data_IF_358183800131
#
_entry.id   IF_358183800131
#
_cell.length_a   1.000
_cell.length_b   1.000
_cell.length_c   1.000
_cell.angle_alpha   90.00
_cell.angle_beta   90.00
_cell.angle_gamma   90.00
#
_symmetry.space_group_name_H-M   'P 1'
#
loop_
_entity.id
_entity.type
_entity.pdbx_description
1 polymer ?
#
# COMPACT_ATOMS: atom_id res chain seq x y z
N UNK A 1 -3.45 -56.56 -26.09
CA UNK A 1 -2.32 -57.53 -25.14
C UNK A 1 -1.93 -57.16 -23.81
N UNK A 2 -2.21 -57.83 -22.88
CA UNK A 2 -2.60 -57.73 -21.55
C UNK A 2 -1.02 -57.70 -20.49
N UNK A 3 -0.78 -57.53 -20.17
CA UNK A 3 0.13 -58.09 -18.93
C UNK A 3 -0.09 -57.09 -17.51
N UNK A 4 -0.72 -57.79 -16.42
CA UNK A 4 -0.98 -57.50 -15.22
C UNK A 4 0.60 -58.14 -14.84
N UNK A 5 0.61 -57.91 -13.38
CA UNK A 5 2.06 -58.51 -12.54
C UNK A 5 1.28 -57.45 -11.28
N UNK A 6 0.76 -57.81 -10.52
CA UNK A 6 0.39 -58.71 -8.58
C UNK A 6 1.28 -58.41 -7.90
N UNK A 7 1.59 -57.45 -6.75
CA UNK A 7 1.98 -57.88 -5.50
C UNK A 7 3.17 -59.17 -4.86
N UNK A 8 3.77 -58.71 -3.64
CA UNK A 8 2.75 -58.90 -2.49
C UNK A 8 3.38 -57.76 -1.43
N UNK A 9 2.64 -58.04 -0.44
CA UNK A 9 2.65 -57.28 1.12
C UNK A 9 3.46 -58.19 1.84
N UNK A 10 3.78 -57.47 2.87
CA UNK A 10 4.65 -58.32 3.90
C UNK A 10 4.67 -57.42 5.35
N UNK A 11 3.45 -57.82 6.17
CA UNK A 11 3.71 -57.42 7.42
C UNK A 11 5.10 -58.02 7.90
N UNK A 12 5.62 -56.69 9.17
CA UNK A 12 6.04 -57.17 10.62
C UNK A 12 5.69 -55.96 11.71
N UNK A 13 5.26 -56.97 12.05
CA UNK A 13 4.88 -56.47 13.92
C UNK A 13 6.37 -56.94 14.99
N UNK A 14 6.85 -55.78 15.73
CA UNK A 14 7.90 -56.30 17.22
C UNK A 14 7.01 -55.14 17.56
N UNK A 15 6.52 -55.56 18.99
CA UNK A 15 6.80 -55.72 20.21
C UNK A 15 7.31 -54.56 21.01
N UNK A 16 6.33 -53.87 21.95
CA UNK A 16 6.54 -53.17 23.39
C UNK A 16 7.85 -53.90 24.22
N UNK A 17 8.43 -53.07 24.91
CA UNK A 17 8.91 -53.17 25.94
C UNK A 17 9.16 -51.93 26.80
N UNK A 18 8.03 -52.08 27.73
CA UNK A 18 8.36 -51.04 28.95
C UNK A 18 9.27 -51.33 30.18
N UNK A 19 9.89 -50.22 30.33
CA UNK A 19 10.94 -50.20 31.65
C UNK A 19 10.34 -49.14 32.55
N UNK A 20 9.81 -49.29 32.99
CA UNK A 20 9.95 -48.10 34.71
C UNK A 20 10.66 -48.55 35.56
N UNK A 21 11.65 -47.70 35.89
CA UNK A 21 12.58 -47.50 36.96
C UNK A 21 11.80 -45.80 38.34
N UNK A 22 11.57 -46.29 39.21
CA UNK A 22 11.50 -45.39 40.37
C UNK A 22 12.36 -44.82 40.86
N UNK A 23 12.87 -44.27 40.86
CA UNK A 23 13.98 -43.78 42.28
C UNK A 23 13.00 -42.40 43.11
N UNK A 24 12.85 -42.60 44.03
CA UNK A 24 13.09 -41.28 45.33
C UNK A 24 14.09 -41.15 45.75
N UNK A 25 14.11 -39.69 45.76
CA UNK A 25 15.28 -39.02 46.90
C UNK A 25 14.88 -37.93 46.45
N UNK A 26 14.84 -37.25 48.02
CA UNK A 26 15.51 -35.52 48.78
C UNK A 26 15.49 -34.09 48.24
N UNK A 27 14.62 -33.77 48.67
CA UNK A 27 14.58 -32.12 48.70
C UNK A 27 15.90 -31.17 48.58
N UNK A 28 15.88 -30.21 48.00
CA UNK A 28 16.78 -29.29 48.28
C UNK A 28 15.81 -27.67 47.72
N UNK A 29 15.19 -27.08 48.28
CA UNK A 29 14.70 -25.55 47.98
C UNK A 29 15.68 -24.82 47.14
N UNK A 30 15.49 -25.00 46.05
CA UNK A 30 16.60 -23.21 45.49
C UNK A 30 15.22 -22.85 44.29
N UNK A 31 14.34 -21.71 45.09
CA UNK A 31 13.63 -20.61 44.49
C UNK A 31 14.03 -19.90 42.66
N UNK A 32 15.17 -20.69 41.74
CA UNK A 32 15.12 -19.99 40.71
C UNK A 32 14.12 -19.75 40.12
N UNK A 33 13.61 -18.48 39.93
CA UNK A 33 12.55 -18.04 38.79
C UNK A 33 13.07 -17.72 37.65
N UNK A 34 12.94 -18.98 36.93
CA UNK A 34 13.30 -18.96 35.65
C UNK A 34 12.09 -18.33 34.58
N UNK A 35 12.79 -17.11 34.59
CA UNK A 35 10.95 -16.68 33.73
C UNK A 35 11.15 -17.14 32.55
N UNK A 36 9.97 -17.84 32.43
CA UNK A 36 9.87 -18.88 31.14
C UNK A 36 9.40 -17.47 29.76
N UNK A 37 10.03 -16.49 29.45
CA UNK A 37 9.62 -16.09 28.25
C UNK A 37 9.12 -16.93 27.11
N UNK A 38 7.72 -17.23 27.52
CA UNK A 38 7.30 -18.14 26.41
C UNK A 38 7.07 -17.17 25.45
N UNK A 39 7.45 -16.60 24.25
CA UNK A 39 7.48 -15.89 23.47
C UNK A 39 6.50 -16.90 22.36
N UNK A 40 5.15 -16.28 22.02
CA UNK A 40 4.11 -17.08 21.37
C UNK A 40 5.01 -16.89 19.63
N UNK A 41 4.73 -17.60 19.02
CA UNK A 41 5.22 -17.26 17.59
C UNK A 41 4.92 -16.27 16.50
N UNK A 42 5.45 -15.28 16.04
CA UNK A 42 5.25 -13.90 15.75
C UNK A 42 4.50 -14.22 14.51
N UNK A 43 3.33 -13.37 14.67
CA UNK A 43 1.82 -13.19 13.57
C UNK A 43 2.34 -13.89 12.29
N UNK A 44 1.98 -14.11 11.41
CA UNK A 44 2.52 -13.93 10.05
C UNK A 44 1.37 -12.90 9.03
N UNK A 45 1.97 -11.76 8.57
CA UNK A 45 1.05 -10.69 7.92
C UNK A 45 2.16 -10.91 6.29
N UNK A 46 1.01 -10.78 5.32
CA UNK A 46 1.13 -10.09 4.12
C UNK A 46 0.69 -9.66 3.56
N UNK A 47 2.00 -7.95 3.45
CA UNK A 47 1.65 -6.71 3.21
C UNK A 47 2.04 -6.73 1.53
N UNK A 48 0.95 -6.10 0.64
CA UNK A 48 1.46 -5.77 -0.57
C UNK A 48 1.33 -3.76 -0.45
N UNK A 49 2.60 -3.75 -1.69
CA UNK A 49 2.74 -2.33 -1.71
C UNK A 49 2.12 -1.66 -2.29
N UNK A 50 1.68 -0.37 -2.67
CA UNK A 50 0.89 0.51 -3.14
C UNK A 50 0.57 0.05 -4.68
N UNK A 51 2.15 0.11 -5.05
CA UNK A 51 2.34 0.53 -6.57
C UNK A 51 3.46 -0.30 -7.29
N UNK A 52 3.88 -0.93 -7.11
CA UNK A 52 5.51 -1.78 -7.79
C UNK A 52 5.87 -1.63 -6.70
N UNK A 53 7.45 -1.45 -7.00
CA UNK A 53 8.39 -1.25 -5.54
C UNK A 53 9.17 0.01 -6.44
N UNK A 54 8.45 0.91 -5.72
CA UNK A 54 9.17 2.38 -6.37
C UNK A 54 9.93 2.62 -4.82
N UNK A 55 10.82 3.99 -4.67
CA UNK A 55 11.27 4.72 -3.64
C UNK A 55 10.15 5.21 -2.02
N UNK A 56 9.02 5.68 -2.60
CA UNK A 56 8.12 5.33 -1.90
C UNK A 56 7.50 4.75 -0.96
N UNK A 57 7.82 3.29 -2.19
CA UNK A 57 7.28 2.06 -0.84
C UNK A 57 8.40 1.85 0.36
N UNK A 58 9.36 2.39 0.22
CA UNK A 58 10.89 2.20 0.96
C UNK A 58 10.62 1.91 1.94
N UNK A 59 9.80 2.70 2.81
CA UNK A 59 9.24 2.57 4.41
C UNK A 59 9.26 0.68 4.85
N UNK A 60 8.66 0.12 4.22
CA UNK A 60 8.20 -1.08 4.82
C UNK A 60 8.96 -2.30 4.42
N UNK A 61 10.21 -1.91 3.41
CA UNK A 61 11.25 -2.20 3.66
C UNK A 61 12.25 -2.27 4.45
N UNK A 62 12.33 -0.66 4.81
CA UNK A 62 13.13 -0.53 5.99
C UNK A 62 12.45 -0.95 7.31
N UNK A 63 11.29 -1.24 7.49
CA UNK A 63 10.38 -1.70 8.68
C UNK A 63 10.97 -2.91 9.09
N UNK A 64 11.27 -3.55 8.27
CA UNK A 64 11.89 -5.00 7.48
C UNK A 64 12.89 -5.18 8.33
N UNK A 65 14.25 -4.49 7.70
CA UNK A 65 15.60 -3.91 8.00
C UNK A 65 16.06 -4.01 9.16
N UNK A 66 15.27 -2.87 9.41
CA UNK A 66 15.48 -2.55 10.88
C UNK A 66 14.59 -3.42 12.07
N UNK A 67 14.34 -4.64 11.48
CA UNK A 67 13.51 -5.44 12.48
C UNK A 67 12.39 -5.09 13.11
N UNK A 68 11.78 -3.60 12.80
CA UNK A 68 10.74 -2.91 13.42
C UNK A 68 9.57 -3.74 13.98
N UNK A 69 8.95 -4.82 12.46
CA UNK A 69 8.24 -5.49 12.51
C UNK A 69 8.71 -7.25 13.39
N UNK A 70 10.08 -7.45 13.64
CA UNK A 70 10.28 -8.38 14.44
C UNK A 70 10.03 -8.32 16.12
N UNK A 71 10.13 -6.77 16.25
CA UNK A 71 10.20 -5.86 17.41
C UNK A 71 9.10 -6.11 18.17
N UNK A 72 8.02 -5.93 17.04
CA UNK A 72 6.52 -5.95 17.38
C UNK A 72 5.81 -7.26 17.68
N UNK A 73 6.65 -8.36 17.11
CA UNK A 73 6.22 -9.64 16.97
C UNK A 73 5.04 -10.28 15.88
N UNK A 74 5.45 -9.57 14.41
CA UNK A 74 5.04 -9.70 13.42
C UNK A 74 6.39 -10.14 12.59
N UNK A 75 5.65 -11.12 11.41
CA UNK A 75 6.92 -11.62 10.60
C UNK A 75 6.03 -11.05 9.46
N UNK A 76 6.15 -10.20 8.37
CA UNK A 76 5.74 -9.65 7.28
C UNK A 76 6.43 -10.17 5.87
N UNK A 77 5.73 -10.67 5.31
CA UNK A 77 5.73 -10.97 3.87
C UNK A 77 5.73 -10.00 2.91
N UNK A 78 6.59 -9.11 2.09
CA UNK A 78 5.92 -8.21 1.43
C UNK A 78 6.00 -8.25 0.12
N UNK A 79 4.68 -8.09 -0.76
CA UNK A 79 4.35 -8.03 -2.08
C UNK A 79 4.24 -6.76 -3.16
N UNK A 80 4.90 -6.68 -4.11
CA UNK A 80 4.38 -5.79 -5.00
C UNK A 80 2.96 -5.62 -5.27
N UNK A 81 2.63 -4.56 -5.25
CA UNK A 81 1.10 -3.85 -5.66
C UNK A 81 1.03 -3.55 -6.79
N UNK A 82 0.16 -3.84 -7.72
CA UNK A 82 -0.67 -2.98 -8.86
C UNK A 82 -1.68 -1.99 -9.26
N UNK A 83 -2.05 -1.19 -7.92
CA UNK A 83 -2.79 -0.30 -7.45
C UNK A 83 -4.19 -0.81 -6.65
N UNK A 84 -4.85 -0.01 -6.31
CA UNK A 84 -5.67 0.11 -5.18
C UNK A 84 -6.80 -0.70 -5.21
N UNK A 85 -7.50 -1.18 -6.96
CA UNK A 85 -8.59 -2.07 -6.53
C UNK A 85 -7.93 -3.52 -6.81
N UNK A 86 -6.62 -3.83 -7.26
CA UNK A 86 -5.84 -5.00 -7.30
C UNK A 86 -5.72 -5.07 -5.87
N UNK A 87 -5.24 -4.49 -5.05
CA UNK A 87 -5.03 -4.26 -3.14
C UNK A 87 -6.29 -5.06 -2.64
N UNK A 88 -7.27 -3.50 -2.79
CA UNK A 88 -8.38 -3.90 -2.08
C UNK A 88 -8.93 -5.61 -2.34
N UNK A 89 -9.09 -6.00 -3.68
CA UNK A 89 -9.66 -7.62 -4.28
C UNK A 89 -8.59 -8.56 -3.31
N UNK A 90 -7.34 -8.06 -3.22
CA UNK A 90 -6.37 -9.05 -2.42
C UNK A 90 -6.71 -9.36 -0.82
N UNK A 91 -7.07 -7.83 -0.26
CA UNK A 91 -7.76 -8.33 1.01
C UNK A 91 -8.58 -8.55 1.57
N UNK A 92 -10.19 -7.92 0.36
CA UNK A 92 -11.04 -8.67 0.75
C UNK A 92 -10.83 -9.82 0.89
N UNK A 93 -10.24 -10.96 -0.69
CA UNK A 93 -10.17 -12.24 -0.64
C UNK A 93 -9.35 -12.79 0.02
N UNK A 94 -8.62 -12.31 1.54
CA UNK A 94 -7.91 -12.56 2.64
C UNK A 94 -6.10 -13.17 1.93
N UNK A 95 -5.94 -12.32 0.70
CA UNK A 95 -4.55 -12.84 0.22
C UNK A 95 -3.43 -12.22 0.51
N UNK A 96 -3.77 -10.91 1.39
CA UNK A 96 -3.19 -10.00 1.67
C UNK A 96 -4.14 -9.92 3.44
N UNK A 97 -3.17 -9.27 4.61
CA UNK A 97 -3.80 -8.45 5.76
C UNK A 97 -3.94 -6.95 5.51
N UNK A 98 -2.75 -6.69 5.06
CA UNK A 98 -2.43 -4.72 4.74
C UNK A 98 -2.07 -4.83 3.36
N UNK A 99 -2.53 -3.33 3.31
CA UNK A 99 -1.88 -2.17 1.84
C UNK A 99 -2.47 -1.31 2.21
N UNK A 100 -1.41 -0.21 1.40
CA UNK A 100 -1.89 1.02 1.12
C UNK A 100 -2.59 0.93 -0.08
N UNK A 101 -3.74 1.63 0.23
CA UNK A 101 -5.06 1.74 -0.75
C UNK A 101 -5.34 3.07 -0.80
N UNK A 102 -5.54 3.67 -1.77
CA UNK A 102 -6.20 5.25 -1.92
C UNK A 102 -7.50 5.01 -1.61
N UNK A 103 -8.08 6.42 -0.47
CA UNK A 103 -9.03 6.43 0.28
C UNK A 103 -10.41 6.31 -0.93
N UNK A 104 -9.62 7.48 -1.85
CA UNK A 104 -10.79 7.55 -2.96
C UNK A 104 -11.49 6.33 -4.05
N UNK A 105 -10.17 5.20 -3.85
CA UNK A 105 -10.64 4.51 -4.72
C UNK A 105 -11.05 3.46 -3.39
N UNK A 106 -11.03 3.54 -2.31
CA UNK A 106 -11.95 3.01 -1.31
C UNK A 106 -13.63 2.97 -1.14
N UNK A 107 -13.53 4.52 -0.97
CA UNK A 107 -14.68 5.15 -1.49
C UNK A 107 -16.16 4.95 -2.43
N UNK A 108 -15.37 4.71 -3.65
CA UNK A 108 -15.77 4.60 -4.84
C UNK A 108 -15.96 2.64 -4.61
N UNK A 109 -15.08 2.08 -4.82
CA UNK A 109 -15.30 0.44 -4.92
C UNK A 109 -16.63 0.27 -3.87
N UNK A 110 -16.26 0.99 -2.20
CA UNK A 110 -17.44 0.36 -1.02
C UNK A 110 -18.99 1.05 -1.52
N UNK A 111 -18.67 2.35 -2.14
CA UNK A 111 -19.98 3.09 -2.54
C UNK A 111 -20.66 2.18 -3.68
N UNK A 112 -20.35 1.82 -5.03
CA UNK A 112 -20.53 0.44 -6.02
C UNK A 112 -20.72 -0.63 -4.93
N UNK A 113 -20.69 -1.10 -3.63
CA UNK A 113 -20.64 -2.28 -3.82
C UNK A 113 -20.13 -3.57 -3.90
N UNK A 114 -19.10 -2.83 -4.98
CA UNK A 114 -17.80 -3.92 -5.26
C UNK A 114 -16.79 -4.53 -4.43
N UNK A 115 -16.63 -3.99 -3.57
CA UNK A 115 -15.60 -4.79 -2.24
C UNK A 115 -16.68 -3.91 -0.99
N UNK A 116 -16.84 -4.94 -0.13
CA UNK A 116 -16.92 -4.62 1.41
C UNK A 116 -16.09 -5.57 2.34
N UNK A 117 -16.49 -5.00 3.42
CA UNK A 117 -15.58 -5.55 4.93
C UNK A 117 -13.80 -5.40 5.00
N UNK A 118 -13.55 -3.91 4.25
CA UNK A 118 -12.12 -3.03 4.16
C UNK A 118 -12.38 -1.94 5.12
N UNK A 119 -11.60 -1.76 5.72
CA UNK A 119 -11.03 -0.77 6.93
C UNK A 119 -9.91 0.17 6.59
N UNK A 120 -9.38 1.52 6.30
CA UNK A 120 -8.74 2.01 6.41
C UNK A 120 -8.21 2.29 8.51
N UNK A 121 -6.63 2.55 8.27
CA UNK A 121 -6.50 2.42 9.92
C UNK A 121 -5.28 3.43 10.31
N UNK A 122 -4.73 4.18 9.07
CA UNK A 122 -3.94 5.12 8.76
C UNK A 122 -3.41 5.89 7.63
N UNK A 123 -3.51 7.30 7.46
CA UNK A 123 -2.98 7.87 6.49
C UNK A 123 -2.00 7.74 6.03
N UNK A 124 -1.18 7.19 4.79
CA UNK A 124 0.01 7.23 4.28
C UNK A 124 0.40 9.06 3.48
N UNK A 125 -0.85 8.76 2.80
CA UNK A 125 -0.90 10.07 1.87
C UNK A 125 -1.76 10.97 2.31
N UNK A 126 -0.95 12.48 3.11
CA UNK A 126 -2.44 13.13 4.07
C UNK A 126 -3.29 13.93 3.00
N UNK A 127 -2.82 13.98 1.50
CA UNK A 127 -3.78 14.45 0.36
C UNK A 127 -3.87 13.58 -0.63
N UNK A 128 -4.35 13.73 -1.74
CA UNK A 128 -4.49 12.85 -2.73
C UNK A 128 -3.04 13.44 -3.89
N UNK A 129 -2.36 12.37 -3.75
CA UNK A 129 -1.25 11.54 -4.78
C UNK A 129 -1.39 11.79 -6.11
N UNK A 130 -2.89 11.69 -6.81
CA UNK A 130 -2.70 11.39 -8.28
C UNK A 130 -2.84 12.56 -8.71
N UNK A 131 -1.98 12.09 -10.32
CA UNK A 131 -1.79 13.13 -10.85
C UNK A 131 -1.91 12.32 -12.25
N UNK A 132 -1.80 13.12 -13.70
CA UNK A 132 -1.10 13.30 -14.72
C UNK A 132 -0.17 13.91 -15.17
N UNK A 133 1.08 13.02 -15.86
CA UNK A 133 2.14 13.54 -15.87
C UNK A 133 2.63 13.53 -17.63
N UNK A 134 3.10 14.62 -17.93
CA UNK A 134 3.66 14.98 -19.22
C UNK A 134 4.83 15.50 -19.44
N UNK A 135 5.67 15.29 -20.15
CA UNK A 135 6.58 16.64 -20.85
C UNK A 135 6.58 17.50 -21.00
N UNK A 136 7.31 18.68 -20.45
CA UNK A 136 7.18 20.31 -20.56
C UNK A 136 7.18 20.55 -22.14
N UNK A 137 7.66 19.60 -22.88
CA UNK A 137 7.88 20.41 -24.50
C UNK A 137 6.19 19.44 -25.09
N UNK A 138 5.20 18.81 -24.50
CA UNK A 138 4.35 18.14 -24.93
C UNK A 138 3.22 18.95 -25.58
N UNK A 139 3.25 20.14 -25.29
CA UNK A 139 2.26 21.04 -25.21
C UNK A 139 0.76 21.04 -24.28
N UNK A 140 1.38 20.00 -23.03
CA UNK A 140 0.36 19.58 -22.34
C UNK A 140 0.56 20.50 -20.72
N UNK A 141 0.16 21.61 -20.30
CA UNK A 141 0.56 22.46 -19.42
C UNK A 141 -0.79 22.42 -17.97
N UNK A 142 -2.07 22.37 -18.55
CA UNK A 142 -3.55 22.42 -17.64
C UNK A 142 -4.24 21.28 -18.09
N UNK A 143 -5.29 21.29 -16.99
CA UNK A 143 -6.51 20.06 -17.15
C UNK A 143 -6.77 19.57 -19.17
N UNK A 144 -7.67 20.67 -19.50
CA UNK A 144 -7.57 21.02 -20.40
C UNK A 144 -7.18 20.61 -21.79
N UNK A 145 -5.47 20.43 -21.57
CA UNK A 145 -4.67 20.01 -22.73
C UNK A 145 -4.69 18.19 -22.93
N UNK A 146 -5.55 17.87 -22.18
CA UNK A 146 -5.41 16.33 -22.06
C UNK A 146 -6.72 15.88 -22.97
N UNK A 147 -7.44 16.62 -23.92
CA UNK A 147 -8.57 16.44 -23.86
C UNK A 147 -7.86 16.13 -25.52
N UNK A 148 -8.03 14.67 -26.33
CA UNK A 148 -7.62 14.34 -28.04
C UNK A 148 -6.37 13.74 -27.47
N UNK A 149 -5.54 13.46 -26.16
CA UNK A 149 -4.48 13.10 -25.45
C UNK A 149 -4.52 11.60 -25.15
N UNK A 150 -3.35 10.87 -25.09
CA UNK A 150 -3.19 9.61 -25.05
C UNK A 150 -2.27 9.44 -23.74
N UNK A 151 -3.50 8.77 -22.69
CA UNK A 151 -2.54 8.83 -21.34
C UNK A 151 -2.29 7.24 -21.38
N UNK A 152 -1.09 7.04 -20.81
CA UNK A 152 -0.73 5.60 -20.68
C UNK A 152 -1.28 5.68 -18.68
N UNK A 153 -1.75 4.56 -17.96
CA UNK A 153 -2.01 4.19 -16.45
C UNK A 153 -2.51 2.85 -16.39
N UNK A 154 -2.07 1.90 -15.28
CA UNK A 154 -1.87 1.01 -14.94
C UNK A 154 -3.66 0.35 -14.76
N UNK A 155 -3.84 -0.63 -15.28
CA UNK A 155 -5.31 -1.31 -14.89
C UNK A 155 -5.17 -1.54 -12.90
N UNK A 156 -6.72 -0.85 -12.65
CA UNK A 156 -6.94 -1.16 -11.01
C UNK A 156 -6.06 0.62 -10.51
N UNK A 157 -5.39 1.41 -11.37
CA UNK A 157 -5.11 2.78 -11.07
C UNK A 157 -6.80 3.44 -10.32
N UNK A 158 -5.88 4.22 -9.45
CA UNK A 158 -6.83 5.50 -8.85
C UNK A 158 -6.93 6.52 -9.74
N UNK A 159 -6.26 6.94 -10.51
CA UNK A 159 -5.58 7.83 -11.61
C UNK A 159 -6.72 7.85 -12.53
N UNK A 160 -7.04 6.48 -12.94
CA UNK A 160 -8.03 6.39 -14.12
C UNK A 160 -9.79 6.14 -13.74
N UNK A 161 -9.42 5.66 -12.19
CA UNK A 161 -11.07 5.38 -11.79
C UNK A 161 -11.39 6.94 -11.15
N UNK A 162 -10.52 8.00 -10.92
CA UNK A 162 -10.93 9.63 -10.27
C UNK A 162 -10.78 10.23 -11.12
N UNK A 163 -10.31 10.08 -12.57
CA UNK A 163 -10.32 10.68 -13.65
C UNK A 163 -11.24 11.44 -14.20
N UNK A 164 -12.71 10.66 -14.53
CA UNK A 164 -13.89 11.57 -14.63
C UNK A 164 -14.06 12.31 -14.29
N UNK A 165 -14.24 12.48 -12.75
CA UNK A 165 -14.43 13.31 -11.65
C UNK A 165 -13.38 14.66 -11.23
N UNK A 166 -12.01 14.47 -11.91
CA UNK A 166 -11.24 15.10 -12.31
C UNK A 166 -11.14 15.99 -13.55
N UNK A 167 -12.39 15.27 -14.53
CA UNK A 167 -11.96 16.17 -15.75
C UNK A 167 -13.10 16.96 -15.54
N UNK A 168 -14.46 16.60 -14.76
CA UNK A 168 -15.71 17.14 -13.89
C UNK A 168 -15.09 18.29 -13.51
N UNK A 169 -14.30 18.17 -12.20
CA UNK A 169 -13.71 19.33 -11.79
C UNK A 169 -13.20 20.69 -12.44
N UNK A 170 -12.16 19.74 -13.35
CA UNK A 170 -10.84 20.87 -14.10
C UNK A 170 -11.82 21.84 -14.91
N UNK A 171 -12.98 20.81 -15.46
CA UNK A 171 -13.96 21.51 -16.71
C UNK A 171 -13.33 21.45 -17.91
N UNK A 172 -12.94 19.87 -18.15
CA UNK A 172 -13.03 19.53 -19.29
C UNK A 172 -13.40 18.01 -19.84
N UNK A 173 -13.09 17.77 -20.95
CA UNK A 173 -14.24 16.41 -21.35
C UNK A 173 -13.09 15.48 -21.12
N UNK A 174 -13.97 14.22 -20.42
CA UNK A 174 -13.04 13.08 -19.78
C UNK A 174 -13.20 12.19 -21.20
N UNK A 175 -14.26 11.91 -21.83
CA UNK A 175 -14.56 11.11 -23.17
C UNK A 175 -13.73 11.19 -24.22
N UNK A 176 -13.02 12.39 -23.94
CA UNK A 176 -11.81 12.73 -25.00
C UNK A 176 -10.73 12.15 -25.09
N UNK A 177 -10.26 11.80 -23.82
CA UNK A 177 -8.63 11.24 -23.56
C UNK A 177 -9.03 9.57 -23.92
N UNK A 178 -7.80 9.26 -24.62
CA UNK A 178 -7.88 7.75 -24.62
C UNK A 178 -6.76 7.24 -23.72
N UNK A 179 -7.83 6.24 -23.17
CA UNK A 179 -6.33 5.55 -21.83
C UNK A 179 -5.73 4.43 -22.65
N UNK A 180 -4.38 3.81 -22.05
CA UNK A 180 -4.04 2.64 -22.47
C UNK A 180 -3.24 2.37 -21.28
N UNK A 181 -3.54 0.98 -20.70
CA UNK A 181 -3.44 0.18 -19.93
C UNK A 181 -1.64 -0.50 -20.40
N UNK A 182 -1.01 0.07 -19.22
CA UNK A 182 0.50 -0.01 -19.56
C UNK A 182 0.87 -0.93 -18.01
N UNK A 183 2.07 -1.39 -17.76
CA UNK A 183 2.74 -1.49 -16.20
C UNK A 183 2.92 -0.76 -16.28
N UNK A 184 3.16 -0.22 -14.17
CA UNK A 184 3.83 0.61 -13.57
C UNK A 184 5.27 0.77 -14.24
N UNK A 185 6.63 -0.05 -14.07
CA UNK A 185 7.43 -0.01 -15.01
C UNK A 185 7.53 0.42 -16.13
N UNK A 186 6.55 0.16 -17.19
CA UNK A 186 6.37 0.88 -18.53
C UNK A 186 5.99 2.28 -18.76
N UNK A 187 5.75 2.84 -17.77
CA UNK A 187 5.15 4.29 -17.65
C UNK A 187 6.32 5.24 -18.56
N UNK A 188 7.57 5.63 -18.21
CA UNK A 188 8.61 6.46 -18.00
C UNK A 188 8.87 6.02 -19.95
N UNK A 189 8.93 4.54 -19.65
CA UNK A 189 9.90 4.29 -20.82
C UNK A 189 9.02 4.70 -22.31
N UNK A 190 7.59 4.29 -22.05
CA UNK A 190 6.87 4.47 -23.06
C UNK A 190 6.20 5.68 -23.38
N UNK A 191 6.28 7.11 -22.25
CA UNK A 191 6.46 8.76 -22.48
C UNK A 191 8.04 9.01 -23.20
N UNK A 192 8.96 8.41 -22.75
CA UNK A 192 10.32 8.70 -23.25
C UNK A 192 10.08 8.85 -25.19
N UNK A 193 9.24 7.69 -25.00
CA UNK A 193 9.45 6.84 -26.57
C UNK A 193 7.86 7.78 -27.22
N UNK A 194 7.54 8.26 -26.77
CA UNK A 194 6.63 9.13 -27.65
C UNK A 194 5.24 8.41 -28.25
N UNK A 195 5.29 7.20 -27.34
CA UNK A 195 3.99 6.22 -27.60
C UNK A 195 2.54 6.45 -27.32
N UNK A 196 2.55 7.77 -26.28
CA UNK A 196 2.13 7.93 -25.05
C UNK A 196 1.97 9.73 -24.10
N UNK A 197 0.87 10.11 -24.68
CA UNK A 197 1.61 11.96 -24.76
C UNK A 197 1.49 11.81 -22.68
N UNK A 198 0.81 11.56 -22.31
CA UNK A 198 1.34 11.28 -20.80
C UNK A 198 1.18 9.97 -20.08
N UNK A 199 1.17 9.73 -18.91
CA UNK A 199 1.39 8.78 -17.84
C UNK A 199 0.37 9.56 -16.48
N UNK A 200 -0.48 8.11 -16.08
CA UNK A 200 -1.18 8.50 -14.30
C UNK A 200 0.47 7.83 -13.76
N UNK A 201 0.14 9.13 -12.83
CA UNK A 201 1.44 8.55 -11.83
C UNK A 201 0.96 9.31 -10.49
N UNK A 202 1.46 8.87 -9.38
CA UNK A 202 1.42 9.90 -8.30
C UNK A 202 2.83 10.66 -8.19
N UNK A 203 2.67 12.03 -7.41
CA UNK A 203 3.02 13.11 -7.36
C UNK A 203 4.79 12.71 -6.51
N UNK A 204 4.43 11.98 -5.95
CA UNK A 204 5.85 11.51 -5.58
C UNK A 204 6.46 10.54 -6.46
N UNK A 205 6.03 9.99 -7.54
CA UNK A 205 6.71 9.20 -8.45
C UNK A 205 7.34 9.99 -9.35
N UNK A 206 7.23 11.24 -9.87
CA UNK A 206 7.65 12.45 -10.45
C UNK A 206 9.32 11.92 -10.98
N UNK A 207 10.12 11.84 -9.65
CA UNK A 207 11.97 11.69 -10.06
C UNK A 207 12.05 10.44 -10.43
N UNK A 208 11.19 9.33 -10.68
CA UNK A 208 11.05 7.68 -11.20
C UNK A 208 10.92 7.90 -13.14
N UNK A 209 9.85 9.07 -13.16
CA UNK A 209 9.49 9.46 -14.60
C UNK A 209 10.65 10.17 -15.39
N UNK A 210 10.95 11.39 -14.54
CA UNK A 210 12.43 12.26 -14.89
C UNK A 210 13.73 11.10 -15.19
N UNK A 211 13.67 10.47 -14.42
CA UNK A 211 15.03 8.99 -14.97
C UNK A 211 14.87 8.50 -15.91
N UNK A 212 13.43 8.12 -16.25
CA UNK A 212 12.95 7.35 -17.26
C UNK A 212 13.22 8.13 -18.43
N UNK A 213 12.96 9.54 -18.76
CA UNK A 213 13.04 10.42 -19.68
C UNK A 213 13.99 11.19 -20.12
N UNK A 214 15.30 10.77 -19.20
CA UNK A 214 16.60 10.82 -19.36
C UNK A 214 16.59 12.83 -18.59
N UNK A 215 16.47 13.14 -17.80
CA UNK A 215 16.37 14.07 -17.28
C UNK A 215 15.51 15.55 -17.75
N UNK A 216 14.39 15.07 -18.79
CA UNK A 216 13.63 16.19 -19.77
C UNK A 216 13.01 16.12 -18.22
N UNK A 217 12.43 17.72 -18.33
CA UNK A 217 11.42 18.14 -17.91
C UNK A 217 9.74 17.93 -17.38
N UNK A 218 9.37 17.36 -16.63
CA UNK A 218 7.70 16.56 -16.27
C UNK A 218 6.78 18.13 -15.82
N UNK A 219 6.11 17.80 -16.51
CA UNK A 219 5.02 18.50 -16.11
C UNK A 219 3.35 17.82 -14.85
N UNK A 220 3.24 18.19 -14.15
CA UNK A 220 2.79 17.82 -13.43
C UNK A 220 1.20 18.25 -13.39
N UNK A 221 0.11 17.22 -13.42
CA UNK A 221 -1.30 17.97 -12.97
C UNK A 221 -1.87 17.00 -12.04
N UNK A 222 -1.48 17.68 -10.81
CA UNK A 222 -2.06 16.99 -9.55
C UNK A 222 -3.79 17.12 -9.43
N UNK A 223 -4.80 16.02 -9.14
CA UNK A 223 -5.97 15.89 -8.77
C UNK A 223 -6.28 16.84 -7.48
N UNK A 224 -5.04 16.53 -6.73
CA UNK A 224 -5.42 16.92 -5.11
C UNK A 224 -5.14 19.08 -5.41
N UNK A 225 -5.23 19.46 -6.54
CA UNK A 225 -5.95 21.01 -6.58
C UNK A 225 -7.45 21.15 -6.56
N UNK A 226 -8.29 20.05 -7.17
CA UNK A 226 -9.51 19.85 -7.08
C UNK A 226 -10.09 19.00 -6.55
N UNK A 227 -9.82 18.29 -5.63
CA UNK A 227 -10.11 16.90 -4.43
C UNK A 227 -8.92 17.34 -3.29
N UNK A 228 -9.27 18.52 -2.70
CA UNK A 228 -8.47 19.08 -1.39
C UNK A 228 -8.83 18.42 -0.28
N UNK A 229 -9.97 17.56 -0.12
CA UNK A 229 -10.27 17.15 0.90
C UNK A 229 -9.96 15.46 1.19
N UNK A 230 -9.62 15.05 -0.31
CA UNK A 230 -8.71 13.47 -0.07
C UNK A 230 -7.96 13.38 0.38
N UNK A 231 -7.59 12.46 1.36
CA UNK A 231 -6.89 11.54 1.84
C UNK A 231 -6.45 10.63 0.45
N UNK A 232 -4.93 10.44 -0.03
CA UNK A 232 -4.56 9.57 -1.07
C UNK A 232 -4.41 8.30 -0.06
N UNK A 233 -3.18 7.88 -0.24
CA UNK A 233 -3.07 5.88 0.18
C UNK A 233 -3.14 6.54 1.66
N UNK A 234 -3.99 5.05 2.59
CA UNK A 234 -4.01 4.95 4.01
C UNK A 234 -3.66 3.08 3.96
N UNK A 235 -3.21 2.83 5.03
CA UNK A 235 -3.08 1.37 5.75
C UNK A 235 -4.58 0.90 5.52
N UNK A 236 -4.92 0.08 4.60
CA UNK A 236 -6.11 -0.98 4.62
C UNK A 236 -5.61 -2.13 4.95
N UNK A 237 -6.87 -2.93 5.69
CA UNK A 237 -6.78 -3.92 6.04
C UNK A 237 -7.93 -4.51 6.12
N UNK A 238 -8.89 -5.72 6.51
CA UNK A 238 -10.42 -6.04 6.92
C UNK A 238 -10.87 -5.73 7.73
N UNK A 239 -12.11 -5.24 7.74
CA UNK A 239 -12.95 -5.74 8.70
C UNK A 239 -12.88 -6.27 10.25
N UNK A 240 -12.87 -7.53 9.74
CA UNK A 240 -12.51 -8.92 10.44
C UNK A 240 -11.19 -8.85 11.27
N UNK A 241 -10.08 -8.36 10.37
CA UNK A 241 -8.77 -8.21 11.08
C UNK A 241 -9.06 -6.88 12.15
N UNK A 242 -9.67 -5.80 11.71
CA UNK A 242 -9.66 -4.53 12.51
C UNK A 242 -10.12 -5.10 14.27
N UNK A 243 -10.84 -5.76 13.75
CA UNK A 243 -12.32 -6.39 15.03
C UNK A 243 -11.48 -7.46 15.60
N UNK A 244 -11.45 -8.56 15.48
CA UNK A 244 -10.85 -9.98 16.10
C UNK A 244 -9.51 -9.62 16.62
N UNK A 245 -8.80 -8.83 15.97
CA UNK A 245 -7.16 -8.81 16.29
C UNK A 245 -6.66 -7.27 16.47
N UNK A 246 -7.02 -6.25 17.12
CA UNK A 246 -6.91 -4.75 16.99
C UNK A 246 -5.80 -4.59 17.59
N UNK A 247 -4.83 -5.50 18.11
CA UNK A 247 -3.37 -5.28 19.04
C UNK A 247 -2.61 -6.02 17.41
N UNK A 248 -2.47 -7.20 17.04
CA UNK A 248 -2.18 -7.13 15.59
C UNK A 248 -1.83 -6.01 14.43
N UNK A 249 -2.97 -4.71 14.47
CA UNK A 249 -3.15 -3.77 13.67
C UNK A 249 -2.36 -2.51 14.00
N UNK A 250 -2.60 -2.47 15.18
CA UNK A 250 -1.82 -1.46 16.37
C UNK A 250 -0.30 -1.56 16.47
N UNK A 251 -0.02 -2.81 16.22
CA UNK A 251 1.42 -3.39 15.99
C UNK A 251 2.02 -3.20 15.11
N UNK A 252 1.55 -3.69 13.81
CA UNK A 252 1.86 -3.75 12.81
C UNK A 252 1.85 -2.05 11.92
N UNK A 253 1.18 -1.74 12.29
CA UNK A 253 0.70 0.03 11.70
C UNK A 253 2.25 1.09 12.31
N UNK A 254 2.32 0.82 14.02
CA UNK A 254 3.24 1.09 14.48
C UNK A 254 4.42 1.15 13.75
N UNK A 255 4.92 -0.32 13.22
CA UNK A 255 6.32 -0.55 13.00
C UNK A 255 6.13 -0.24 11.76
N UNK A 256 5.19 -0.16 10.94
CA UNK A 256 5.64 0.52 9.22
C UNK A 256 5.70 1.55 9.52
N UNK A 257 5.18 2.69 10.51
CA UNK A 257 4.90 4.41 10.35
C UNK A 257 6.61 4.59 11.12
N UNK A 258 6.61 3.74 12.01
CA UNK A 258 8.17 3.98 12.42
C UNK A 258 9.26 4.03 11.07
N UNK A 259 8.98 2.69 10.28
CA UNK A 259 10.04 2.48 9.06
C UNK A 259 10.00 3.67 8.12
N UNK A 260 8.98 4.08 7.97
CA UNK A 260 8.45 5.55 7.17
C UNK A 260 9.03 6.83 7.42
N UNK A 261 9.11 6.80 9.43
CA UNK A 261 9.90 7.92 9.57
C UNK A 261 11.03 7.57 9.60
N UNK A 262 12.38 6.56 9.52
CA UNK A 262 13.40 6.33 9.23
C UNK A 262 13.51 6.17 8.18
N UNK A 263 12.68 6.23 6.67
CA UNK A 263 12.72 6.38 5.73
C UNK A 263 12.88 7.65 4.94
N UNK A 264 12.20 8.23 5.77
CA UNK A 264 12.16 9.91 5.01
C UNK A 264 13.15 10.46 6.03
N UNK A 265 13.83 10.16 7.06
CA UNK A 265 14.77 10.95 7.95
C UNK A 265 16.13 10.43 7.20
N UNK A 266 16.26 9.30 6.44
CA UNK A 266 17.57 8.45 5.61
C UNK A 266 17.03 8.52 4.20
N UNK A 267 16.45 9.01 3.63
CA UNK A 267 15.57 8.93 2.06
C UNK A 267 17.46 8.24 1.37
N UNK A 268 18.19 8.55 1.85
CA UNK A 268 19.72 8.12 0.58
C UNK A 268 19.84 6.59 1.41
N UNK A 269 19.94 6.04 2.80
CA UNK A 269 20.24 4.60 3.51
C UNK A 269 18.80 3.96 2.69
N UNK A 270 17.70 4.31 2.80
CA UNK A 270 15.75 4.00 2.68
C UNK A 270 16.50 3.45 1.29
N UNK A 271 16.53 4.62 0.45
CA UNK A 271 16.55 3.72 -1.26
C UNK A 271 17.97 2.72 -1.09
N UNK A 272 19.06 2.48 -0.94
CA UNK A 272 19.93 1.60 -1.19
C UNK A 272 19.28 0.15 0.22
N UNK A 273 18.51 -0.06 1.03
CA UNK A 273 17.87 -1.11 1.37
C UNK A 273 16.90 -1.50 0.60
N UNK A 274 16.49 -0.70 -0.28
CA UNK A 274 15.03 -0.97 -1.59
C UNK A 274 16.29 -1.71 -2.45
N UNK A 275 17.01 -0.74 -3.19
CA UNK A 275 17.78 -2.24 -3.76
C UNK A 275 18.76 -3.04 -3.60
N UNK A 276 19.43 -3.14 -2.90
CA UNK A 276 19.52 -4.06 -2.35
C UNK A 276 18.52 -5.48 -2.32
N UNK A 277 17.30 -5.28 -2.48
CA UNK A 277 16.50 -6.17 -2.33
C UNK A 277 15.36 -6.41 -3.98
N UNK A 278 15.38 -5.15 -4.60
CA UNK A 278 15.11 -4.83 -5.61
C UNK A 278 16.14 -4.06 -6.61
N UNK A 279 17.53 -5.12 -7.48
CA UNK A 279 18.52 -4.61 -7.85
C UNK A 279 18.52 -3.42 -9.25
N UNK A 280 16.94 -3.47 -9.90
CA UNK A 280 16.68 -3.06 -11.01
C UNK A 280 16.02 -1.41 -10.60
N UNK A 281 16.02 -1.10 -9.04
CA UNK A 281 15.55 0.24 -8.42
C UNK A 281 16.71 1.39 -8.61
N UNK A 282 16.35 2.11 -9.34
CA UNK A 282 17.46 3.60 -9.87
C UNK A 282 17.45 3.79 -8.21
N UNK A 283 18.81 3.83 -7.10
CA UNK A 283 18.79 4.52 -5.82
C UNK A 283 18.37 6.01 -5.57
N UNK A 284 19.42 6.64 -7.12
CA UNK A 284 19.05 8.30 -6.78
C UNK A 284 17.45 8.75 -7.20
N UNK A 285 16.76 7.90 -7.91
CA UNK A 285 15.43 8.25 -8.41
C UNK A 285 14.61 7.76 -7.02
N UNK A 286 14.40 6.72 -6.32
CA UNK A 286 13.86 6.19 -4.79
C UNK A 286 14.25 7.09 -3.96
N UNK A 287 15.44 8.08 -3.63
CA UNK A 287 16.04 8.66 -2.85
C UNK A 287 15.01 9.98 -2.90
N UNK A 288 14.70 10.06 -3.99
CA UNK A 288 14.15 11.72 -4.46
C UNK A 288 12.80 11.38 -4.30
N UNK A 289 12.29 10.24 -4.35
CA UNK A 289 10.70 9.79 -4.25
C UNK A 289 10.33 9.95 -2.71
N UNK A 290 11.40 9.44 -1.93
CA UNK A 290 11.49 9.35 -0.41
C UNK A 290 11.65 10.70 0.31
N UNK A 291 12.16 11.54 -0.36
CA UNK A 291 11.74 12.76 0.12
C UNK A 291 10.30 13.25 0.08
N UNK A 292 10.33 13.34 -1.62
CA UNK A 292 8.74 14.00 -1.58
C UNK A 292 7.63 13.04 -0.74
N UNK A 293 8.05 12.00 -0.74
CA UNK A 293 7.20 11.52 0.38
C UNK A 293 7.23 11.75 1.94
N UNK A 294 8.01 12.42 2.15
CA UNK A 294 8.34 13.32 3.49
C UNK A 294 7.48 14.28 2.96
N UNK A 295 7.31 14.95 2.40
CA UNK A 295 5.94 16.06 2.37
C UNK A 295 4.70 15.50 1.91
N UNK A 296 4.07 14.54 1.45
CA UNK A 296 3.16 13.86 1.43
C UNK A 296 2.46 13.43 2.40
N UNK A 297 3.34 12.97 3.60
CA UNK A 297 2.69 12.42 4.74
C UNK A 297 2.60 13.63 5.86
N UNK A 298 3.11 14.62 5.82
CA UNK A 298 2.74 15.32 6.67
C UNK A 298 1.17 15.81 6.76
N UNK A 299 0.97 15.85 8.04
CA UNK A 299 -0.44 15.85 8.97
C UNK A 299 -0.77 17.16 8.46
N UNK A 300 -2.11 17.82 7.91
CA UNK A 300 -2.41 19.40 8.00
C UNK A 300 -2.98 19.51 9.32
N UNK A 301 -2.84 19.13 10.26
CA UNK A 301 -2.56 19.39 11.50
C UNK A 301 -1.76 19.89 12.25
N UNK A 302 -0.83 20.89 12.84
CA UNK A 302 0.62 20.64 13.20
C UNK A 302 0.63 19.90 14.85
N UNK A 303 2.10 19.22 14.32
CA UNK A 303 1.95 18.57 15.85
C UNK A 303 1.27 16.90 16.08
N UNK A 304 0.74 17.02 14.64
CA UNK A 304 -0.14 15.40 14.65
C UNK A 304 0.85 14.58 14.34
N UNK A 305 1.05 13.33 14.99
CA UNK A 305 1.48 12.30 14.50
C UNK A 305 0.97 12.04 12.99
N UNK A 306 2.12 11.42 12.05
CA UNK A 306 1.88 10.89 10.82
C UNK A 306 1.07 9.33 10.90
N UNK A 307 -0.07 9.17 10.05
CA UNK A 307 -0.88 8.52 10.23
C UNK A 307 -1.91 8.56 10.61
N UNK A 308 -2.24 9.55 11.23
CA UNK A 308 -3.41 10.26 11.42
C UNK A 308 -4.25 10.43 10.05
N UNK A 309 -5.57 10.30 10.86
CA UNK A 309 -6.97 10.83 9.71
C UNK A 309 -8.32 11.39 10.62
N UNK A 310 -8.83 12.17 9.93
CA UNK A 310 -9.53 13.22 10.69
C UNK A 310 -11.11 12.51 9.85
N UNK A 311 -11.93 12.92 10.85
CA UNK A 311 -13.68 12.28 10.49
C UNK A 311 -14.33 13.24 9.64
N UNK A 312 -13.86 14.80 9.75
CA UNK A 312 -14.73 15.79 8.89
C UNK A 312 -14.23 15.68 7.47
N UNK A 313 -12.93 15.49 7.48
CA UNK A 313 -12.10 15.40 6.20
C UNK A 313 -12.54 13.87 5.68
N UNK A 314 -12.63 13.13 6.29
CA UNK A 314 -13.25 11.76 5.27
C UNK A 314 -14.43 11.91 5.01
N UNK A 315 -15.41 12.88 5.67
CA UNK A 315 -16.81 13.05 5.02
C UNK A 315 -17.22 14.26 4.19
N UNK A 316 -15.87 15.31 3.82
CA UNK A 316 -15.38 15.84 3.07
C UNK A 316 -15.00 15.15 1.58
N UNK A 317 -14.04 14.33 2.14
CA UNK A 317 -13.52 13.53 0.68
C UNK A 317 -15.18 12.80 -0.15
N UNK A 318 -16.02 12.17 0.86
CA UNK A 318 -17.28 11.25 0.32
C UNK A 318 -18.19 11.96 -0.27
N UNK A 319 -18.17 13.34 0.16
CA UNK A 319 -18.89 14.36 -0.77
C UNK A 319 -18.38 15.16 -1.68
N UNK A 320 -17.66 14.94 -1.66
CA UNK A 320 -16.63 16.00 -2.88
C UNK A 320 -16.76 14.61 -4.48
N UNK A 321 -16.71 13.44 -3.80
CA UNK A 321 -16.87 12.49 -4.95
C UNK A 321 -18.59 11.83 -5.04
N UNK A 322 -19.38 12.32 -4.37
CA UNK A 322 -20.66 12.04 -4.44
C UNK A 322 -20.93 13.25 -5.72
N UNK A 323 -20.73 14.45 -5.14
CA UNK A 323 -20.82 15.66 -5.89
C UNK A 323 -20.07 15.89 -7.37
N UNK A 324 -19.19 15.01 -7.51
CA UNK A 324 -18.26 14.65 -8.96
C UNK A 324 -19.43 13.67 -9.59
N UNK A 325 -20.35 12.60 -9.28
CA UNK A 325 -21.05 11.78 -9.37
C UNK A 325 -20.28 10.34 -9.58
N UNK A 326 -19.23 10.06 -8.81
CA UNK A 326 -17.69 8.91 -9.31
C UNK A 326 -18.90 8.25 -7.93
N UNK A 327 -19.36 8.72 -6.83
CA UNK A 327 -19.93 7.36 -5.97
C UNK A 327 -21.52 8.06 -5.60
N UNK A 328 -22.31 7.14 -5.56
CA UNK A 328 -23.84 7.00 -5.00
C UNK A 328 -23.62 7.91 -3.40
N UNK A 329 -24.75 8.67 -2.73
CA UNK A 329 -24.72 8.62 -1.32
C UNK A 329 -24.82 7.76 -0.77
N UNK A 330 -25.06 7.80 0.39
CA UNK A 330 -24.84 6.40 1.63
C UNK A 330 -23.91 6.04 2.25
N UNK A 331 -22.23 6.05 1.66
CA UNK A 331 -21.55 5.90 2.35
C UNK A 331 -21.22 6.73 3.51
N UNK A 332 -20.18 6.51 4.48
CA UNK A 332 -19.93 7.02 5.70
C UNK A 332 -18.38 6.63 6.27
N UNK A 333 -18.29 8.00 6.83
CA UNK A 333 -16.79 7.91 7.45
C UNK A 333 -16.49 6.52 8.17
N UNK A 334 -17.35 5.82 9.08
CA UNK A 334 -17.35 4.68 9.69
C UNK A 334 -17.11 3.49 8.95
N UNK A 335 -17.66 3.17 7.78
CA UNK A 335 -17.83 1.95 6.24
C UNK A 335 -16.16 2.26 6.15
N UNK A 336 -15.53 3.18 5.92
CA UNK A 336 -14.32 3.01 6.09
C UNK A 336 -13.27 3.47 6.56
N UNK A 337 -13.23 3.92 8.05
CA UNK A 337 -11.91 4.16 8.25
C UNK A 337 -12.20 3.80 10.21
N UNK A 338 -11.71 2.27 10.29
CA UNK A 338 -11.41 2.38 11.88
C UNK A 338 -10.76 3.34 12.98
N UNK A 339 -11.50 4.57 13.26
CA UNK A 339 -10.97 5.89 13.81
C UNK A 339 -10.27 4.95 15.06
N UNK A 340 -10.83 4.26 15.63
CA UNK A 340 -9.48 4.09 17.17
C UNK A 340 -8.61 3.31 17.39
N UNK A 341 -8.02 2.56 15.51
CA UNK A 341 -7.17 2.59 15.40
C UNK A 341 -6.37 3.48 14.53
N UNK A 342 -6.61 4.18 14.39
CA UNK A 342 -5.83 5.68 13.51
C UNK A 342 -4.68 5.94 14.92
N UNK A 343 -3.88 6.48 14.24
CA UNK A 343 -2.71 7.05 15.34
C UNK A 343 -3.35 8.22 15.92
N UNK A 344 -3.38 8.38 17.49
CA UNK A 344 -3.57 9.60 18.02
C UNK A 344 -2.47 10.24 18.50
N UNK A 345 -2.89 11.74 18.37
CA UNK A 345 -1.93 12.82 18.98
C UNK A 345 -1.45 12.29 20.83
#
# INVERSE_FOLDING_TARGET
>A
MRRNTRLPAALLAVLLTAALSTACGSDDDNKGKAGSSGGSAPDKVTYITGFGTFGREAYAYVAQDKGYFSDAGVSVTIQPGQGSAISLAALAGGRAQFAPVDLSSTIMQVGSGKVSGVTAVAAVHQTTDAAVMALADSGISKPADLEGKKIADPAGSVIGALFPAYAKLAGFDADKVDFVNLEPQQLGVNLAAGKVDAVGQYRVGRPNIENAVKGKEVVVLPFGKFLTESYGSAVTTTTKIAESDPDLVRRFTSALLKGMRYAIDHPEEAASVLAKKHPTVNEKAAAAEIELLGEAVQPKKDGAPIGTMDRERVAGAIKALVDAGAVKSGVTPEQLVSFDLVPKS
#
